data_IF_976316655321
#
_entry.id   IF_976316655321
#
_cell.length_a   1.000
_cell.length_b   1.000
_cell.length_c   1.000
_cell.angle_alpha   90.00
_cell.angle_beta   90.00
_cell.angle_gamma   90.00
#
_symmetry.space_group_name_H-M   'P 1'
#
loop_
_entity.id
_entity.type
_entity.pdbx_description
1 polymer ?
#
# COMPACT_ATOMS: atom_id res chain seq x y z
N UNK A 1 9.11 -7.89 21.84
CA UNK A 1 10.32 -7.63 21.03
C UNK A 1 10.33 -6.91 19.98
N UNK A 2 11.36 -5.68 19.97
CA UNK A 2 11.43 -4.34 19.02
C UNK A 2 11.94 -5.24 17.88
N UNK A 3 11.30 -4.53 16.59
CA UNK A 3 11.83 -4.88 15.04
C UNK A 3 12.23 -3.43 14.51
N UNK A 4 12.59 -3.51 13.25
CA UNK A 4 12.77 -2.43 12.65
C UNK A 4 11.31 -2.25 11.32
N UNK A 5 11.00 -1.20 10.55
CA UNK A 5 10.34 -1.00 10.06
C UNK A 5 10.39 -1.91 8.77
N UNK A 6 11.51 -2.10 8.57
CA UNK A 6 12.12 -3.37 7.25
C UNK A 6 11.75 -4.50 7.46
N UNK A 7 11.99 -5.04 8.97
CA UNK A 7 12.06 -6.47 9.38
C UNK A 7 10.32 -6.74 9.74
N UNK A 8 9.84 -5.72 10.04
CA UNK A 8 8.46 -6.15 10.16
C UNK A 8 7.54 -6.22 8.83
N UNK A 9 7.87 -5.56 7.88
CA UNK A 9 7.56 -5.22 6.47
C UNK A 9 7.58 -6.44 5.72
N UNK A 10 9.15 -7.41 5.94
CA UNK A 10 9.97 -8.07 5.05
C UNK A 10 8.94 -8.89 5.69
N UNK A 11 8.62 -9.36 7.03
CA UNK A 11 8.13 -10.62 7.51
C UNK A 11 6.30 -10.56 7.27
N UNK A 12 6.34 -9.56 6.36
CA UNK A 12 4.50 -9.46 6.21
C UNK A 12 4.76 -9.89 4.19
N UNK A 13 5.99 -10.41 3.64
CA UNK A 13 5.89 -10.14 2.35
C UNK A 13 5.74 -9.40 1.41
N UNK A 14 6.07 -7.95 1.92
CA UNK A 14 7.05 -6.93 1.02
C UNK A 14 8.49 -6.75 0.83
N UNK A 15 8.39 -6.08 -0.34
CA UNK A 15 9.58 -6.13 -0.96
C UNK A 15 10.97 -4.96 -0.40
N UNK A 16 11.80 -4.90 0.49
CA UNK A 16 12.56 -3.76 0.45
C UNK A 16 13.19 -2.89 -1.08
N UNK A 17 13.00 -1.96 -0.88
CA UNK A 17 13.28 -1.05 -2.04
C UNK A 17 14.21 -0.02 -1.91
N UNK A 18 14.31 1.38 -2.50
CA UNK A 18 15.46 2.21 -2.05
C UNK A 18 14.94 2.99 -1.36
N UNK A 19 16.09 3.59 -0.18
CA UNK A 19 15.55 4.31 1.03
C UNK A 19 14.79 3.99 1.58
N UNK A 20 13.67 4.53 2.34
CA UNK A 20 12.68 3.97 2.93
C UNK A 20 11.44 3.60 2.51
N UNK A 21 11.56 3.09 0.54
CA UNK A 21 10.38 2.18 -0.05
C UNK A 21 10.25 0.33 0.00
N UNK A 22 8.83 0.25 0.10
CA UNK A 22 8.73 -1.21 -0.13
C UNK A 22 7.51 -1.51 -1.25
N UNK A 23 7.70 -2.48 -1.69
CA UNK A 23 7.05 -3.01 -3.07
C UNK A 23 5.98 -4.37 -2.44
N UNK A 24 4.76 -4.21 -2.99
CA UNK A 24 3.62 -5.72 -2.83
C UNK A 24 3.08 -5.68 -4.17
N UNK A 25 2.91 -7.01 -5.07
CA UNK A 25 3.29 -7.84 -4.19
C UNK A 25 4.72 -8.92 -4.71
N UNK A 26 5.21 -7.63 -5.67
CA UNK A 26 6.32 -8.11 -6.39
C UNK A 26 6.58 -6.49 -7.16
N UNK A 27 7.78 -6.63 -7.89
CA UNK A 27 8.42 -5.66 -8.61
C UNK A 27 8.26 -5.08 -9.69
N UNK A 28 7.01 -6.24 -10.42
CA UNK A 28 5.74 -5.70 -11.64
C UNK A 28 4.86 -4.64 -11.64
N UNK A 29 4.76 -4.11 -13.01
CA UNK A 29 3.38 -3.60 -12.50
C UNK A 29 2.14 -4.21 -13.02
N UNK A 30 1.14 -3.36 -12.48
CA UNK A 30 0.75 -2.54 -11.09
C UNK A 30 0.99 -3.61 -10.34
N UNK A 31 1.95 -2.35 -9.23
CA UNK A 31 1.89 -2.82 -7.99
C UNK A 31 1.91 -1.61 -6.78
N UNK A 32 1.91 -2.03 -5.75
CA UNK A 32 1.82 -1.30 -4.39
C UNK A 32 3.59 -0.51 -4.38
N UNK A 33 3.85 0.53 -3.52
CA UNK A 33 4.39 1.31 -3.45
C UNK A 33 3.95 1.83 -1.83
N UNK A 34 4.89 1.30 -0.37
CA UNK A 34 4.78 2.15 0.67
C UNK A 34 5.95 3.08 1.30
N UNK A 35 5.63 3.86 1.46
CA UNK A 35 6.65 4.62 1.84
C UNK A 35 6.80 5.13 3.59
N UNK A 36 7.94 5.23 4.00
CA UNK A 36 8.09 5.40 5.31
C UNK A 36 8.63 6.16 5.78
N UNK A 37 8.49 7.03 7.14
CA UNK A 37 9.56 7.86 7.04
C UNK A 37 10.71 7.46 7.59
N UNK A 38 11.09 6.65 8.19
CA UNK A 38 12.68 5.69 8.67
C UNK A 38 12.58 4.45 8.47
N UNK A 39 12.71 4.03 7.71
CA UNK A 39 12.63 2.21 7.56
C UNK A 39 13.69 1.24 8.39
N UNK A 40 14.71 2.24 9.34
CA UNK A 40 15.58 1.64 10.04
C UNK A 40 14.80 1.92 11.59
N UNK A 41 13.88 2.40 12.10
CA UNK A 41 12.84 2.96 13.09
C UNK A 41 12.75 1.90 13.65
N UNK A 42 13.00 1.64 14.90
CA UNK A 42 12.40 0.64 16.30
C UNK A 42 11.19 0.92 16.20
N UNK A 43 9.74 -0.03 16.46
CA UNK A 43 8.76 -0.01 16.14
C UNK A 43 8.52 -0.97 17.20
N UNK A 44 7.60 -0.84 18.04
CA UNK A 44 6.84 -2.14 19.27
C UNK A 44 6.09 -3.19 18.83
N UNK A 45 4.80 -2.69 17.58
CA UNK A 45 3.97 -3.36 17.45
C UNK A 45 3.48 -2.66 15.85
N UNK A 46 2.67 -3.32 15.57
CA UNK A 46 2.10 -2.99 13.80
C UNK A 46 1.14 -1.33 14.07
N UNK A 47 1.08 -0.96 15.07
CA UNK A 47 0.11 -0.16 15.03
C UNK A 47 0.89 1.13 15.29
N UNK A 48 2.49 1.12 15.56
CA UNK A 48 3.35 1.99 16.02
C UNK A 48 3.86 2.11 14.34
N UNK A 49 4.15 1.08 13.72
CA UNK A 49 4.45 0.88 12.50
C UNK A 49 3.39 1.99 11.20
N UNK A 50 2.06 2.02 11.77
CA UNK A 50 1.54 2.61 10.58
C UNK A 50 1.35 4.30 11.15
N UNK A 51 2.07 4.33 11.96
CA UNK A 51 2.05 5.95 12.47
C UNK A 51 3.71 6.45 11.49
N UNK A 52 4.28 5.63 10.93
CA UNK A 52 6.07 5.71 10.41
C UNK A 52 5.35 5.66 8.92
N UNK A 53 4.36 5.41 8.49
CA UNK A 53 3.75 5.43 7.18
C UNK A 53 3.41 7.14 6.56
N UNK A 54 3.97 7.35 5.54
CA UNK A 54 3.76 8.69 5.08
C UNK A 54 2.69 8.37 4.16
N UNK A 55 2.76 7.16 3.03
CA UNK A 55 1.78 7.38 1.95
C UNK A 55 2.17 5.41 1.33
N UNK A 56 0.46 4.99 0.67
CA UNK A 56 0.74 4.14 0.16
C UNK A 56 0.36 4.50 -1.71
N UNK A 57 1.10 4.17 -2.60
CA UNK A 57 0.90 4.09 -3.84
C UNK A 57 0.32 3.09 -4.68
N UNK A 58 -0.95 2.97 -5.42
CA UNK A 58 -0.90 2.22 -6.36
C UNK A 58 0.15 2.73 -8.04
N UNK A 59 1.10 2.23 -8.27
CA UNK A 59 1.91 2.18 -9.32
C UNK A 59 2.04 1.42 -10.74
N UNK A 60 1.67 2.43 -12.02
CA UNK A 60 1.41 1.43 -13.31
C UNK A 60 2.37 1.55 -13.98
N UNK A 61 3.84 1.65 -13.62
CA UNK A 61 4.76 2.26 -13.92
C UNK A 61 5.07 2.75 -15.20
N UNK A 62 4.70 3.91 -15.52
CA UNK A 62 4.65 5.24 -16.42
C UNK A 62 3.96 4.35 -17.65
N UNK A 63 2.66 3.53 -17.84
CA UNK A 63 1.93 3.18 -18.51
C UNK A 63 1.22 4.20 -19.35
N UNK A 64 0.83 4.42 -20.77
CA UNK A 64 0.28 5.81 -20.82
C UNK A 64 -1.31 5.53 -20.75
N UNK A 65 -2.08 7.00 -19.93
CA UNK A 65 -3.18 6.48 -19.98
C UNK A 65 -3.79 6.22 -18.30
N UNK A 66 -2.41 5.52 -17.56
CA UNK A 66 -2.47 5.44 -16.59
C UNK A 66 -1.58 6.39 -15.39
N UNK A 67 -2.60 6.63 -14.03
CA UNK A 67 -2.23 7.57 -13.17
C UNK A 67 -2.48 6.93 -11.99
N UNK A 68 -0.94 7.04 -11.26
CA UNK A 68 -0.83 5.94 -10.08
C UNK A 68 -1.14 6.90 -8.78
N UNK A 69 -1.96 6.35 -8.29
CA UNK A 69 -2.41 6.73 -7.47
C UNK A 69 -2.03 6.76 -5.86
N UNK A 70 -1.94 7.99 -4.91
CA UNK A 70 -1.31 7.91 -3.81
C UNK A 70 -2.61 7.79 -2.79
N UNK A 71 -2.18 7.04 -1.72
CA UNK A 71 -3.39 6.85 -0.79
C UNK A 71 -2.31 7.33 0.48
N UNK A 72 -2.80 8.41 1.59
CA UNK A 72 -2.59 9.04 2.66
C UNK A 72 -3.21 8.54 3.69
N UNK A 73 -2.91 7.89 4.95
CA UNK A 73 -3.69 6.95 5.85
C UNK A 73 -4.69 8.25 6.55
N UNK A 74 -5.88 7.87 5.93
CA UNK A 74 -7.01 8.90 6.88
C UNK A 74 -7.79 9.77 5.83
N UNK A 75 -7.00 9.41 4.42
CA UNK A 75 -7.65 10.45 3.54
C UNK A 75 -8.97 9.47 2.75
N UNK A 76 -9.79 10.70 2.75
CA UNK A 76 -11.38 9.53 1.80
C UNK A 76 -11.17 9.68 0.80
N UNK A 77 -10.46 11.56 0.19
CA UNK A 77 -10.87 11.46 -1.10
C UNK A 77 -9.90 10.16 -2.10
N UNK A 78 -8.58 10.01 -1.28
CA UNK A 78 -7.58 9.51 -2.08
C UNK A 78 -8.16 7.63 -1.93
N UNK A 79 -9.24 7.66 -1.36
CA UNK A 79 -9.43 6.07 -1.28
C UNK A 79 -10.16 5.79 -2.06
N UNK A 80 -11.56 6.37 -2.39
CA UNK A 80 -12.34 6.47 -3.42
C UNK A 80 -11.30 6.09 -4.93
N UNK A 81 -10.72 7.24 -5.51
CA UNK A 81 -9.67 7.03 -6.52
C UNK A 81 -8.91 5.83 -6.54
N UNK A 82 -8.26 5.64 -5.40
CA UNK A 82 -7.02 4.17 -5.62
C UNK A 82 -8.52 3.15 -5.48
N UNK A 83 -8.92 2.76 -4.86
CA UNK A 83 -10.33 1.73 -5.18
C UNK A 83 -10.83 1.82 -6.70
N UNK A 84 -11.07 2.72 -7.27
CA UNK A 84 -11.43 3.00 -8.72
C UNK A 84 -10.22 2.30 -9.60
N UNK A 85 -8.99 2.89 -9.29
CA UNK A 85 -7.82 2.11 -10.19
C UNK A 85 -7.77 1.26 -9.49
N UNK A 86 -7.42 0.49 -8.61
CA UNK A 86 -7.75 -1.12 -7.56
C UNK A 86 -8.51 -1.75 -8.87
N UNK A 87 -9.82 -1.48 -9.22
CA UNK A 87 -10.60 -2.44 -9.89
C UNK A 87 -10.42 -2.51 -11.28
N UNK A 88 -9.60 -2.12 -12.09
CA UNK A 88 -9.01 -1.86 -13.03
C UNK A 88 -8.13 -2.88 -13.55
N UNK A 89 -7.45 -3.26 -12.48
CA UNK A 89 -6.37 -4.65 -12.69
C UNK A 89 -6.53 -5.79 -12.75
N UNK A 90 -6.28 -6.82 -12.95
CA UNK A 90 -6.14 -8.21 -12.61
C UNK A 90 -6.95 -8.63 -11.39
N UNK A 91 -8.01 -9.47 -11.15
CA UNK A 91 -8.70 -9.36 -10.25
C UNK A 91 -7.88 -10.19 -8.86
N UNK A 92 -6.88 -11.20 -9.04
CA UNK A 92 -6.12 -11.73 -7.88
C UNK A 92 -5.09 -11.11 -7.58
N UNK A 93 -4.65 -10.10 -8.49
CA UNK A 93 -3.95 -9.19 -7.86
C UNK A 93 -4.16 -8.26 -7.05
N UNK A 94 -5.57 -7.69 -7.70
CA UNK A 94 -5.98 -6.87 -7.00
C UNK A 94 -6.68 -6.97 -5.32
N UNK A 95 -7.23 -7.52 -5.45
CA UNK A 95 -7.56 -8.59 -4.31
C UNK A 95 -6.47 -8.55 -3.43
N UNK A 96 -5.11 -9.16 -3.61
CA UNK A 96 -3.83 -9.20 -2.49
C UNK A 96 -3.31 -7.84 -2.11
N UNK A 97 -3.68 -7.11 -3.30
CA UNK A 97 -3.46 -5.35 -3.04
C UNK A 97 -4.34 -4.93 -2.15
N UNK A 98 -5.51 -4.83 -2.12
CA UNK A 98 -6.25 -4.26 -1.43
C UNK A 98 -6.07 -5.09 0.16
N UNK A 99 -5.95 -6.19 0.09
CA UNK A 99 -5.95 -6.59 1.74
C UNK A 99 -4.60 -5.95 2.00
N UNK A 100 -3.51 -5.79 1.35
CA UNK A 100 -2.51 -5.27 2.03
C UNK A 100 -2.34 -3.74 2.36
N UNK A 101 -3.19 -3.24 1.78
CA UNK A 101 -3.90 -1.48 1.82
C UNK A 101 -4.51 -1.57 2.85
N UNK A 102 -5.57 -2.33 3.14
CA UNK A 102 -6.44 -2.17 4.14
C UNK A 102 -5.77 -2.60 5.70
N UNK A 103 -4.64 -3.82 5.89
CA UNK A 103 -3.66 -4.17 6.84
C UNK A 103 -2.83 -2.64 7.47
N UNK A 104 -2.27 -1.84 5.75
CA UNK A 104 -1.25 -1.27 6.22
C UNK A 104 -1.88 0.09 6.89
N UNK A 105 -2.89 0.62 6.38
CA UNK A 105 -3.57 1.96 6.01
C UNK A 105 -4.86 2.09 7.38
N UNK A 106 -5.71 0.81 7.57
CA UNK A 106 -6.77 0.33 8.08
C UNK A 106 -7.93 0.95 7.48
N UNK A 107 -7.83 1.42 6.01
CA UNK A 107 -9.18 1.72 5.44
C UNK A 107 -9.63 0.49 4.96
N UNK A 108 -10.98 0.83 4.90
CA UNK A 108 -11.75 -0.54 4.62
C UNK A 108 -11.91 -0.72 2.88
N UNK A 109 -10.84 -0.41 1.99
CA UNK A 109 -11.09 -0.71 0.85
C UNK A 109 -11.84 -1.93 0.63
N UNK A 110 -12.89 -1.83 -0.70
CA UNK A 110 -13.80 -3.28 -1.34
C UNK A 110 -13.76 -3.17 -2.63
N UNK A 111 -12.70 -3.86 -3.12
CA UNK A 111 -13.54 -3.58 -4.73
C UNK A 111 -14.46 -4.38 -5.15
N UNK A 112 -15.43 -5.30 -4.58
CA UNK A 112 -16.35 -6.01 -5.02
C UNK A 112 -17.52 -5.07 -4.64
N UNK A 113 -17.72 -4.34 -3.65
CA UNK A 113 -19.05 -3.44 -3.45
C UNK A 113 -18.80 -2.65 -4.78
N UNK A 114 -19.83 -2.27 -5.37
CA UNK A 114 -20.63 -1.54 -6.02
C UNK A 114 -20.51 -0.16 -5.39
N UNK A 115 -20.07 0.94 -5.88
CA UNK A 115 -20.49 2.29 -4.99
C UNK A 115 -21.88 2.42 -5.47
N UNK A 116 -22.49 2.53 -4.46
CA UNK A 116 -23.81 3.00 -4.64
C UNK A 116 -23.58 4.63 -4.18
N UNK A 117 -23.81 5.81 -5.32
CA UNK A 117 -24.04 6.84 -5.58
C UNK A 117 -25.21 7.30 -4.99
#
# INVERSE_FOLDING_TARGET
>A
MKQTVTERMEARGWIKGAGSDFFYPDSNYPHLHARFKNASKLVDDWDALKEELEWVTLSFGGQPGKTNVKLVRGSRAGRMDFTDELRKINRDRALKMQDKVNELTGHNININESVRW
#
